data_IF_684269515292
#
_entry.id   IF_684269515292
#
_cell.length_a   1.000
_cell.length_b   1.000
_cell.length_c   1.000
_cell.angle_alpha   90.00
_cell.angle_beta   90.00
_cell.angle_gamma   90.00
#
_symmetry.space_group_name_H-M   'P 1'
#
loop_
_entity.id
_entity.type
_entity.pdbx_description
1 polymer ?
#
# COMPACT_ATOMS: atom_id res chain seq x y z
N UNK A 1 -3.74 3.48 -18.20
CA UNK A 1 -4.40 3.73 -17.01
C UNK A 1 -3.47 3.32 -16.08
N UNK A 2 -3.02 4.40 -15.15
CA UNK A 2 -2.22 3.79 -13.72
C UNK A 2 -3.33 2.99 -12.70
N UNK A 3 -3.63 1.78 -12.03
CA UNK A 3 -4.15 1.45 -11.40
C UNK A 3 -4.38 2.13 -9.86
N UNK A 4 -3.62 3.12 -9.63
CA UNK A 4 -3.59 4.06 -8.96
C UNK A 4 -4.57 5.11 -8.87
N UNK A 5 -4.99 5.63 -10.48
CA UNK A 5 -6.13 6.34 -10.73
C UNK A 5 -7.11 6.14 -10.80
N UNK A 6 -7.86 4.49 -9.97
CA UNK A 6 -8.83 4.29 -9.45
C UNK A 6 -9.09 4.29 -8.13
N UNK A 7 -7.66 4.74 -7.22
CA UNK A 7 -7.71 4.90 -5.76
C UNK A 7 -8.46 6.14 -5.33
N UNK A 8 -9.05 6.26 -4.03
CA UNK A 8 -9.51 7.57 -3.74
C UNK A 8 -8.35 7.63 -2.40
N UNK A 9 -8.63 8.94 -2.05
CA UNK A 9 -8.44 9.12 -0.53
C UNK A 9 -9.35 8.98 0.06
N UNK A 10 -8.16 8.23 1.48
CA UNK A 10 -8.38 7.77 2.60
C UNK A 10 -9.79 6.95 2.80
N UNK A 11 -9.55 5.80 1.65
CA UNK A 11 -10.98 4.72 1.02
C UNK A 11 -11.22 3.70 2.12
N UNK A 12 -10.03 3.22 2.94
CA UNK A 12 -10.19 2.32 3.31
C UNK A 12 -9.73 2.59 5.04
N UNK A 13 -8.79 3.74 5.49
CA UNK A 13 -8.95 3.96 6.97
C UNK A 13 -8.26 5.58 6.61
N UNK A 14 -8.26 6.48 7.48
CA UNK A 14 -7.95 7.83 8.32
C UNK A 14 -6.49 7.50 8.43
N UNK A 15 -5.70 7.26 7.96
CA UNK A 15 -3.78 7.36 8.68
C UNK A 15 -3.55 8.75 9.11
N UNK A 16 -2.10 8.57 9.26
CA UNK A 16 -1.42 10.21 9.76
C UNK A 16 -1.09 11.08 8.54
N UNK A 17 -1.32 10.89 7.18
CA UNK A 17 -1.69 11.55 5.86
C UNK A 17 -2.50 10.98 4.86
N UNK A 18 -3.27 11.82 4.01
CA UNK A 18 -3.93 11.53 3.64
C UNK A 18 -2.96 11.05 2.54
N UNK A 19 -3.51 9.71 1.70
CA UNK A 19 -3.44 8.55 0.78
C UNK A 19 -4.44 8.33 -0.36
N UNK A 20 -4.29 8.57 -1.78
CA UNK A 20 -4.65 7.46 -2.78
C UNK A 20 -4.78 6.21 -1.87
N UNK A 21 -5.63 5.16 -1.65
CA UNK A 21 -5.15 3.98 -1.59
C UNK A 21 -5.88 3.21 -2.06
N UNK A 22 -5.30 2.17 -2.23
CA UNK A 22 -5.11 0.69 -2.90
C UNK A 22 -5.68 -0.39 -1.90
N UNK A 23 -5.95 -1.18 -2.16
CA UNK A 23 -6.24 -2.83 -1.25
C UNK A 23 -5.80 -3.25 -2.08
N UNK A 24 -4.70 -4.44 -1.43
CA UNK A 24 -4.24 -5.82 -1.86
C UNK A 24 -4.82 -6.82 -1.26
N UNK A 25 -5.65 -8.00 -1.78
CA UNK A 25 -5.48 -9.10 -1.42
C UNK A 25 -5.42 -10.20 -2.05
N UNK A 26 -4.62 -11.18 -0.96
CA UNK A 26 -4.14 -12.51 -1.23
C UNK A 26 -3.73 -13.18 -0.27
N UNK A 27 -2.94 -14.44 -0.36
CA UNK A 27 -2.57 -15.20 0.52
C UNK A 27 -0.89 -15.56 0.92
N UNK A 28 -0.33 -16.43 1.11
CA UNK A 28 1.07 -16.78 1.63
C UNK A 28 1.62 -16.77 0.24
N UNK A 29 1.04 -17.69 -0.50
CA UNK A 29 1.70 -17.73 -2.27
C UNK A 29 1.57 -16.86 -3.25
N UNK A 30 1.37 -15.37 -2.83
CA UNK A 30 1.19 -14.39 -3.81
C UNK A 30 2.78 -13.25 -3.05
N UNK A 31 3.06 -12.36 -3.80
CA UNK A 31 4.22 -11.50 -3.56
C UNK A 31 4.10 -10.35 -4.26
N UNK A 32 4.24 -9.49 -3.41
CA UNK A 32 4.35 -8.31 -4.18
C UNK A 32 5.95 -7.41 -3.74
N UNK A 33 6.63 -6.75 -5.18
CA UNK A 33 7.38 -6.39 -5.19
C UNK A 33 7.27 -4.77 -4.96
N UNK A 34 7.70 -4.27 -4.14
CA UNK A 34 7.28 -2.53 -3.83
C UNK A 34 8.78 -1.88 -4.62
N UNK A 35 8.54 -1.27 -5.43
CA UNK A 35 9.80 -0.82 -5.95
C UNK A 35 9.68 -0.01 -6.53
N UNK A 36 10.67 1.92 -6.25
CA UNK A 36 10.70 2.60 -6.66
C UNK A 36 11.75 2.69 -7.92
N UNK A 37 10.85 3.64 -9.05
CA UNK A 37 11.36 3.56 -10.29
C UNK A 37 11.74 4.68 -10.57
N UNK A 38 12.76 4.95 -11.15
CA UNK A 38 12.84 6.31 -11.41
C UNK A 38 13.27 7.44 -10.64
N UNK A 39 14.62 8.80 -10.68
CA UNK A 39 15.02 9.76 -10.12
C UNK A 39 13.64 10.09 -8.54
N UNK A 40 12.60 10.05 -9.01
CA UNK A 40 11.79 11.20 -7.88
C UNK A 40 10.96 10.27 -7.95
N UNK A 41 10.97 8.77 -7.46
CA UNK A 41 9.44 7.76 -7.14
C UNK A 41 9.71 7.27 -5.95
N UNK A 42 10.72 7.97 -5.00
CA UNK A 42 10.58 7.89 -3.84
C UNK A 42 10.80 6.41 -2.96
N UNK A 43 10.81 6.61 -1.32
CA UNK A 43 10.60 5.24 -1.23
C UNK A 43 9.40 4.84 -0.69
N UNK A 44 9.22 3.15 -0.55
CA UNK A 44 8.28 2.54 0.11
C UNK A 44 8.52 2.57 1.82
N UNK A 45 7.41 2.37 2.66
CA UNK A 45 7.87 2.15 3.97
C UNK A 45 6.65 1.71 4.66
N UNK A 46 7.12 0.64 5.53
CA UNK A 46 5.80 0.33 5.90
C UNK A 46 5.74 1.15 7.31
N UNK A 47 4.18 1.02 7.26
CA UNK A 47 3.15 1.92 8.51
C UNK A 47 2.56 1.15 9.56
N UNK A 48 2.89 -0.03 9.82
CA UNK A 48 2.31 -0.31 10.48
C UNK A 48 0.73 -1.41 9.83
N UNK A 49 0.11 -1.90 10.78
CA UNK A 49 -0.94 -2.58 10.43
C UNK A 49 -2.60 -1.87 10.86
N UNK A 50 -3.67 -2.16 9.65
CA UNK A 50 -4.68 -1.84 10.30
C UNK A 50 -5.79 -3.06 9.47
N UNK A 51 -6.89 -3.13 10.25
CA UNK A 51 -8.17 -4.00 10.30
C UNK A 51 -8.97 -3.14 9.06
N UNK A 52 -9.42 -3.59 7.94
CA UNK A 52 -10.44 -3.31 6.91
C UNK A 52 -11.77 -4.02 7.29
N UNK A 53 -12.93 -4.09 8.22
CA UNK A 53 -13.35 -4.58 8.48
C UNK A 53 -12.74 -5.88 9.82
N UNK A 54 -13.28 -7.22 8.96
CA UNK A 54 -12.50 -8.74 9.68
C UNK A 54 -10.82 -9.10 9.36
N UNK A 55 -10.56 -8.25 8.18
CA UNK A 55 -8.89 -8.60 8.08
C UNK A 55 -8.22 -7.64 7.88
N UNK A 56 -6.88 -8.28 8.49
CA UNK A 56 -5.81 -7.15 8.99
C UNK A 56 -4.80 -7.04 7.49
N UNK A 57 -4.65 -5.85 7.18
CA UNK A 57 -3.12 -5.39 6.11
C UNK A 57 -2.09 -4.34 6.94
N UNK A 58 -1.27 -4.76 6.22
CA UNK A 58 0.11 -4.01 6.42
C UNK A 58 0.03 -2.72 5.31
N UNK A 59 0.00 -2.01 5.79
CA UNK A 59 -0.20 0.02 5.09
C UNK A 59 1.35 -0.01 4.67
N UNK A 60 1.63 0.28 3.39
CA UNK A 60 2.77 0.82 2.69
C UNK A 60 2.73 2.23 2.11
N UNK A 61 3.22 2.91 2.58
CA UNK A 61 3.58 4.10 2.18
C UNK A 61 4.52 5.05 0.80
N UNK A 62 4.32 5.49 0.07
CA UNK A 62 5.65 6.14 -0.30
C UNK A 62 6.13 7.40 -0.45
N UNK A 63 6.90 7.73 -0.32
CA UNK A 63 7.84 9.00 0.25
C UNK A 63 7.39 10.21 -0.93
N UNK A 64 7.36 10.10 -2.00
CA UNK A 64 7.62 10.73 -3.51
C UNK A 64 6.12 11.17 -4.28
N UNK A 65 5.02 10.72 -3.43
CA UNK A 65 3.39 10.12 -4.09
C UNK A 65 2.40 10.16 -3.20
N UNK A 66 1.40 10.42 -3.00
CA UNK A 66 0.37 10.39 -2.20
C UNK A 66 -0.29 9.08 -1.94
N UNK A 67 0.70 7.84 -2.59
CA UNK A 67 0.26 6.75 -2.72
C UNK A 67 0.69 5.71 -1.54
N UNK A 68 -0.56 5.19 -0.91
CA UNK A 68 -0.47 3.65 -0.11
C UNK A 68 -1.57 2.49 -0.05
N UNK A 69 -0.42 1.30 -0.17
CA UNK A 69 -1.21 0.59 -0.13
C UNK A 69 -1.13 -0.37 1.14
N UNK A 70 -2.82 -1.35 0.86
CA UNK A 70 -2.84 -1.92 2.72
C UNK A 70 -2.64 -3.03 1.71
N UNK A 71 -1.97 -4.09 1.99
CA UNK A 71 -1.71 -5.38 1.54
C UNK A 71 -2.36 -6.11 2.46
N UNK A 72 -2.92 -7.10 2.68
CA UNK A 72 -3.49 -8.08 3.20
C UNK A 72 -2.50 -8.91 3.97
N UNK A 73 -2.63 -9.26 5.25
CA UNK A 73 -1.54 -10.01 5.75
C UNK A 73 -1.80 -11.57 5.14
N UNK A 74 -0.25 -12.02 5.18
CA UNK A 74 -0.25 -13.58 4.54
C UNK A 74 0.58 -13.15 3.21
N UNK A 75 0.35 -12.28 2.69
CA UNK A 75 1.02 -11.56 1.28
C UNK A 75 2.60 -11.67 1.43
N UNK A 76 3.38 -11.69 0.87
CA UNK A 76 4.84 -11.84 1.10
C UNK A 76 5.13 -10.42 0.23
N UNK A 77 6.04 -9.42 1.15
CA UNK A 77 6.17 -8.16 0.15
C UNK A 77 7.75 -8.30 0.48
N UNK A 78 8.40 -7.82 -0.35
CA UNK A 78 9.82 -7.13 -0.66
C UNK A 78 9.60 -5.73 -0.68
N UNK A 79 10.14 -5.26 -0.42
CA UNK A 79 11.12 -3.31 -0.39
C UNK A 79 11.93 -3.87 -1.32
N UNK A 80 12.05 -3.09 -2.86
CA UNK A 80 13.24 -3.20 -3.81
C UNK A 80 13.91 -1.89 -4.14
#
# INVERSE_FOLDING_TARGET
QDVLDNGQADLFHTGDSHGVQMLVKGDSSDVVNLASNGADAGTWSDKGTVAVGDISYHVYQNSSTEAELLIQQGVQVHLV
#
